data_IF_618714185686
#
_entry.id   IF_618714185686
#
_cell.length_a   1.000
_cell.length_b   1.000
_cell.length_c   1.000
_cell.angle_alpha   90.00
_cell.angle_beta   90.00
_cell.angle_gamma   90.00
#
_symmetry.space_group_name_H-M   'P 1'
#
loop_
_entity.id
_entity.type
_entity.pdbx_description
1 polymer ?
#
# COMPACT_ATOMS: atom_id res chain seq x y z
N UNK A 1 -23.35 24.95 24.46
CA UNK A 1 -22.88 25.21 23.42
C UNK A 1 -20.93 24.98 23.94
N UNK A 2 -20.38 24.08 24.37
CA UNK A 2 -19.17 24.00 24.76
C UNK A 2 -18.00 23.46 23.62
N UNK A 3 -17.44 24.63 23.02
CA UNK A 3 -16.28 24.62 22.01
C UNK A 3 -15.15 23.93 22.71
N UNK A 4 -15.08 22.94 22.51
CA UNK A 4 -13.94 21.64 22.96
C UNK A 4 -12.37 22.71 22.45
N UNK A 5 -11.79 23.31 22.59
CA UNK A 5 -10.58 23.81 21.65
C UNK A 5 -9.64 22.38 21.90
N UNK A 6 -9.73 21.69 20.87
CA UNK A 6 -8.61 20.28 19.93
C UNK A 6 -7.85 21.25 20.00
N UNK A 7 -6.81 20.87 21.12
CA UNK A 7 -5.43 21.25 20.95
C UNK A 7 -4.74 20.80 19.84
N UNK A 8 -4.40 21.57 19.00
CA UNK A 8 -3.55 20.89 17.62
C UNK A 8 -2.37 19.82 18.07
N UNK A 9 -1.51 20.48 19.00
CA UNK A 9 -0.47 19.07 19.66
C UNK A 9 -1.32 17.67 19.71
N UNK A 10 -2.27 17.10 20.30
CA UNK A 10 -2.54 16.03 20.46
C UNK A 10 -3.38 15.29 18.88
N UNK A 11 -3.72 16.13 18.17
CA UNK A 11 -3.92 15.66 17.20
C UNK A 11 -2.70 15.08 16.00
N UNK A 12 -1.45 16.33 16.35
CA UNK A 12 -0.18 16.27 15.30
C UNK A 12 0.48 14.66 15.89
N UNK A 13 0.07 14.50 17.62
CA UNK A 13 0.87 13.60 18.17
C UNK A 13 0.21 11.63 17.99
N UNK A 14 -1.10 12.26 17.91
CA UNK A 14 -1.66 10.74 16.81
C UNK A 14 -1.28 10.63 15.42
N UNK A 15 -1.06 12.01 14.49
CA UNK A 15 -0.57 11.66 13.46
C UNK A 15 1.15 10.90 13.51
N UNK A 16 1.95 11.24 14.40
CA UNK A 16 3.13 10.90 14.35
C UNK A 16 3.26 9.65 14.68
N UNK A 17 2.64 9.34 16.10
CA UNK A 17 2.76 8.05 16.27
C UNK A 17 1.86 6.83 15.20
N UNK A 18 0.92 6.96 14.12
CA UNK A 18 0.24 6.68 13.92
C UNK A 18 1.88 5.97 12.25
N UNK A 19 2.11 7.41 11.88
CA UNK A 19 3.52 6.83 10.71
C UNK A 19 4.66 6.38 11.58
N UNK A 20 5.21 6.19 13.10
CA UNK A 20 6.02 5.49 13.80
C UNK A 20 5.32 4.48 13.31
N UNK A 21 4.36 3.72 14.03
CA UNK A 21 4.35 2.99 14.07
C UNK A 21 3.64 1.86 12.04
N UNK A 22 3.42 2.77 11.34
CA UNK A 22 3.48 1.80 10.04
C UNK A 22 5.32 2.01 9.69
N UNK A 23 6.46 2.77 10.17
CA UNK A 23 7.60 2.55 10.01
C UNK A 23 8.30 1.39 10.63
N UNK A 24 7.37 1.38 11.99
CA UNK A 24 7.86 -0.08 12.58
C UNK A 24 7.43 -1.60 11.87
N UNK A 25 6.40 -1.36 11.84
CA UNK A 25 5.66 -2.40 10.69
C UNK A 25 6.00 -3.10 10.00
N UNK A 26 6.59 -1.86 8.93
CA UNK A 26 7.66 -2.06 7.40
C UNK A 26 8.94 -2.13 7.71
N UNK A 27 9.37 -1.82 9.00
CA UNK A 27 10.30 -3.03 9.44
C UNK A 27 10.86 -3.96 9.88
N UNK A 28 10.41 -3.97 10.90
CA UNK A 28 9.61 -5.59 11.70
C UNK A 28 9.10 -6.80 10.29
N UNK A 29 8.56 -6.17 9.72
CA UNK A 29 8.45 -7.44 8.91
C UNK A 29 9.38 -7.85 7.24
N UNK A 30 10.56 -6.97 8.12
CA UNK A 30 11.30 -6.30 6.60
C UNK A 30 10.75 -6.49 5.21
N UNK A 31 9.56 -5.60 4.85
CA UNK A 31 8.54 -5.18 3.77
C UNK A 31 9.56 -4.32 2.42
N UNK A 32 10.84 -4.53 2.71
CA UNK A 32 11.92 -3.93 1.74
C UNK A 32 12.02 -5.14 0.90
N UNK A 33 11.92 -5.96 1.37
CA UNK A 33 12.83 -7.04 0.68
C UNK A 33 11.60 -8.00 -0.10
N UNK A 34 10.20 -7.61 0.14
CA UNK A 34 9.16 -8.15 -0.26
C UNK A 34 9.01 -7.53 -1.89
N UNK A 35 8.91 -6.23 -1.38
CA UNK A 35 8.87 -4.93 -2.06
C UNK A 35 10.22 -4.42 -3.19
N UNK A 36 10.98 -5.26 -3.18
CA UNK A 36 12.22 -5.59 -4.26
C UNK A 36 11.60 -5.98 -5.69
N UNK A 37 12.36 -5.40 -6.50
CA UNK A 37 12.00 -5.96 -7.62
C UNK A 37 12.19 -7.14 -8.00
N UNK A 38 13.44 -8.16 -7.35
CA UNK A 38 13.95 -9.20 -7.40
C UNK A 38 13.38 -10.37 -6.70
N UNK A 39 12.48 -10.09 -5.66
CA UNK A 39 11.27 -10.67 -5.17
C UNK A 39 10.63 -11.04 -6.12
N UNK A 40 9.62 -10.00 -6.52
CA UNK A 40 8.70 -9.53 -7.35
C UNK A 40 8.91 -10.44 -8.98
N UNK A 41 9.87 -10.27 -9.56
CA UNK A 41 10.78 -11.38 -10.44
C UNK A 41 10.62 -12.69 -10.10
N UNK A 42 11.06 -13.26 -8.68
CA UNK A 42 11.52 -14.26 -8.26
C UNK A 42 9.89 -15.25 -8.42
N UNK A 43 9.23 -14.66 -7.67
CA UNK A 43 7.42 -14.85 -7.34
C UNK A 43 6.85 -14.75 -8.44
N UNK A 44 7.04 -14.48 -9.43
CA UNK A 44 6.28 -13.67 -10.70
C UNK A 44 4.96 -14.94 -10.90
N UNK A 45 5.67 -16.60 -11.07
CA UNK A 45 4.67 -17.55 -11.78
C UNK A 45 3.63 -17.88 -10.58
N UNK A 46 4.10 -17.97 -9.31
CA UNK A 46 3.42 -18.41 -7.73
C UNK A 46 2.22 -16.90 -8.19
N UNK A 47 2.32 -15.90 -8.09
CA UNK A 47 1.33 -14.78 -7.80
C UNK A 47 0.66 -14.96 -9.64
N UNK A 48 1.07 -15.22 -9.99
CA UNK A 48 0.36 -15.51 -11.90
C UNK A 48 -0.57 -16.59 -11.43
N UNK A 49 -0.21 -17.85 -10.88
CA UNK A 49 -1.35 -19.19 -10.60
C UNK A 49 -2.08 -18.48 -9.67
N UNK A 50 -2.34 -17.41 -8.01
CA UNK A 50 -2.66 -17.25 -7.39
C UNK A 50 -3.96 -16.56 -7.98
N UNK A 51 -3.38 -15.35 -9.08
CA UNK A 51 -4.48 -14.74 -9.85
C UNK A 51 -5.49 -15.53 -10.88
N UNK A 52 -4.95 -16.45 -10.94
CA UNK A 52 -5.74 -17.40 -11.65
C UNK A 52 -6.45 -18.21 -11.40
N UNK A 53 -6.71 -18.30 -9.78
CA UNK A 53 -7.27 -18.96 -8.99
C UNK A 53 -7.80 -18.02 -8.18
N UNK A 54 -7.32 -16.86 -7.94
CA UNK A 54 -8.50 -15.76 -7.14
C UNK A 54 -8.57 -14.67 -7.43
N UNK A 55 -8.65 -14.40 -8.74
CA UNK A 55 -8.85 -13.19 -9.18
C UNK A 55 -9.08 -11.91 -8.32
N UNK A 56 -10.38 -12.22 -8.04
CA UNK A 56 -11.29 -11.04 -7.25
C UNK A 56 -10.30 -10.56 -6.13
N UNK A 57 -9.96 -11.59 -4.85
CA UNK A 57 -9.18 -11.68 -3.29
C UNK A 57 -7.23 -11.37 -3.70
N UNK A 58 -6.85 -11.17 -5.19
CA UNK A 58 -5.57 -10.80 -5.59
C UNK A 58 -5.68 -9.16 -6.02
N UNK A 59 -6.58 -9.07 -6.76
CA UNK A 59 -7.14 -7.23 -7.07
C UNK A 59 -6.82 -6.56 -5.52
N UNK A 60 -8.35 -7.59 -4.70
CA UNK A 60 -8.95 -6.34 -3.85
C UNK A 60 -7.50 -6.42 -2.68
N UNK A 61 -6.74 -7.67 -1.98
CA UNK A 61 -5.67 -7.41 -1.49
C UNK A 61 -4.82 -6.26 -2.10
N UNK A 62 -4.32 -6.28 -3.48
CA UNK A 62 -3.27 -5.39 -4.08
C UNK A 62 -3.75 -4.14 -3.64
N UNK A 63 -5.25 -3.58 -3.99
CA UNK A 63 -5.90 -2.59 -3.90
C UNK A 63 -5.16 -1.73 -2.42
N UNK A 64 -6.04 -2.66 -1.44
CA UNK A 64 -5.78 -2.68 -0.16
C UNK A 64 -4.32 -2.22 0.63
N UNK A 65 -3.29 -3.14 -0.26
CA UNK A 65 -2.06 -3.59 0.48
C UNK A 65 -1.78 -1.80 -0.06
N UNK A 66 -1.48 -1.28 -1.29
CA UNK A 66 -1.34 0.03 -1.89
C UNK A 66 -1.76 1.39 -1.13
N UNK A 67 -3.38 1.21 -1.12
CA UNK A 67 -3.85 2.03 -0.52
C UNK A 67 -3.17 2.28 1.19
N UNK A 68 -2.70 1.08 1.79
CA UNK A 68 -2.18 0.97 3.12
C UNK A 68 -0.72 1.72 3.04
N UNK A 69 -0.12 1.61 1.67
CA UNK A 69 1.67 1.94 1.52
C UNK A 69 1.51 3.44 1.49
N UNK A 70 0.22 3.62 0.70
CA UNK A 70 0.12 5.41 0.55
C UNK A 70 -0.26 6.40 1.27
N UNK A 71 -0.96 5.97 1.90
CA UNK A 71 -1.91 6.79 2.78
C UNK A 71 -1.28 6.55 4.25
N UNK A 72 -0.35 5.55 4.96
CA UNK A 72 0.84 5.94 5.25
C UNK A 72 2.19 6.39 5.20
N UNK A 73 2.38 6.82 3.87
CA UNK A 73 3.55 7.24 3.40
C UNK A 73 5.05 6.26 3.22
N UNK A 74 4.45 5.15 3.30
CA UNK A 74 5.70 4.55 3.51
C UNK A 74 6.21 4.04 2.11
N UNK A 75 7.69 3.72 2.13
CA UNK A 75 8.42 3.38 0.98
C UNK A 75 8.17 2.00 0.26
N UNK A 76 8.25 2.05 -1.32
CA UNK A 76 7.66 1.20 -1.92
C UNK A 76 6.55 0.82 -2.93
N UNK A 77 5.83 1.92 -3.19
CA UNK A 77 4.60 2.32 -3.88
C UNK A 77 5.18 2.25 -5.82
N UNK A 78 6.03 2.71 -5.70
CA UNK A 78 6.98 2.32 -7.23
C UNK A 78 7.17 0.71 -7.39
N UNK A 79 7.28 0.33 -6.57
CA UNK A 79 7.20 -1.48 -6.95
C UNK A 79 6.39 -1.95 -7.05
N UNK A 80 5.42 -1.64 -6.03
CA UNK A 80 4.04 -2.23 -6.12
C UNK A 80 3.46 -1.55 -7.78
N UNK A 81 3.85 -0.73 -7.78
CA UNK A 81 3.29 -0.19 -9.45
C UNK A 81 3.36 -1.18 -10.11
N UNK A 82 5.03 -1.32 -10.73
CA UNK A 82 5.36 -2.17 -11.22
C UNK A 82 4.78 -3.36 -10.97
N UNK A 83 4.71 -4.18 -9.78
CA UNK A 83 4.11 -5.59 -9.74
C UNK A 83 2.79 -5.53 -9.93
N UNK A 84 2.17 -4.37 -10.46
CA UNK A 84 0.52 -4.02 -10.70
C UNK A 84 0.50 -4.37 -12.09
N UNK A 85 1.41 -3.64 -12.83
CA UNK A 85 1.61 -3.87 -14.42
C UNK A 85 1.80 -4.92 -14.76
N UNK A 86 2.74 -6.11 -13.84
CA UNK A 86 3.31 -7.11 -14.20
C UNK A 86 2.13 -8.43 -14.22
N UNK A 87 1.12 -8.01 -13.31
CA UNK A 87 0.31 -9.06 -12.35
C UNK A 87 -1.35 -9.13 -13.27
N UNK A 88 -1.25 -8.00 -13.53
CA UNK A 88 -2.68 -7.25 -14.00
C UNK A 88 -2.97 -7.09 -15.96
N UNK A 89 -1.26 -6.69 -16.06
CA UNK A 89 -1.22 -5.90 -17.18
C UNK A 89 -1.43 -4.30 -17.31
N UNK A 90 -0.82 -3.60 -17.74
CA UNK A 90 -0.47 -2.51 -17.97
C UNK A 90 -2.12 -1.24 -17.49
N UNK A 91 -3.08 -1.98 -18.75
CA UNK A 91 -4.20 -1.31 -18.14
C UNK A 91 -5.00 -1.35 -17.05
N UNK A 92 -5.09 -2.82 -16.87
CA UNK A 92 -5.68 -3.47 -15.35
C UNK A 92 -4.88 -2.74 -14.31
N UNK A 93 -3.57 -2.71 -14.13
CA UNK A 93 -2.38 -2.30 -13.32
C UNK A 93 -2.56 -0.75 -13.14
N UNK A 94 -2.72 0.11 -14.27
CA UNK A 94 -2.85 1.62 -13.70
C UNK A 94 -4.49 1.93 -13.20
N UNK A 95 -5.13 1.37 -14.23
CA UNK A 95 -6.74 1.38 -13.05
C UNK A 95 -6.47 0.95 -11.85
N UNK A 96 -6.21 0.09 -11.06
CA UNK A 96 -5.87 -0.63 -10.03
C UNK A 96 -5.43 0.86 -9.22
N UNK A 97 -3.88 0.90 -9.90
CA UNK A 97 -3.10 1.99 -8.83
C UNK A 97 -3.41 3.56 -8.72
N UNK A 98 -4.32 3.49 -10.34
CA UNK A 98 -4.95 4.83 -10.00
C UNK A 98 -6.35 5.25 -9.37
N UNK A 99 -6.93 4.21 -8.69
CA UNK A 99 -7.72 4.20 -7.87
C UNK A 99 -7.44 4.05 -6.27
N UNK A 100 -6.52 3.20 -6.19
CA UNK A 100 -5.73 2.99 -4.49
C UNK A 100 -4.74 3.99 -4.46
N UNK A 101 -3.63 5.37 -5.04
CA UNK A 101 -3.46 6.18 -4.96
C UNK A 101 -4.40 6.82 -4.42
N UNK A 102 -5.55 7.40 -5.19
CA UNK A 102 -6.34 8.67 -4.87
C UNK A 102 -7.19 8.28 -3.73
N UNK A 103 -7.31 7.08 -3.32
CA UNK A 103 -8.20 6.71 -1.78
C UNK A 103 -6.61 7.02 -1.09
N UNK A 104 -5.88 6.31 -0.62
CA UNK A 104 -4.48 6.73 0.16
C UNK A 104 -3.84 7.89 0.06
N UNK A 105 -3.89 8.39 -0.88
CA UNK A 105 -3.13 10.33 -0.88
C UNK A 105 -4.66 10.74 0.03
N UNK A 106 -5.38 10.70 -0.18
CA UNK A 106 -6.80 10.73 0.46
C UNK A 106 -7.00 10.94 2.04
N UNK A 107 -6.48 10.24 2.38
CA UNK A 107 -6.03 9.26 3.70
C UNK A 107 -4.85 9.39 4.52
N UNK A 108 -4.01 10.01 3.73
CA UNK A 108 -2.90 10.39 4.19
C UNK A 108 -2.81 12.02 4.90
#
# INVERSE_FOLDING_TARGET
MTQRKRNTWQGKAVLVGLLLLGIFVFRYFDLGEYLSLEYIKSSQERFHALYQSHRLAVIGAYVGIYIAVTALSLPGAAVLTLAGGGLFGLAGGTVAVSVASTIGATLA
#
